data_IF_524631778346
#
_entry.id   IF_524631778346
#
_cell.length_a   1.000
_cell.length_b   1.000
_cell.length_c   1.000
_cell.angle_alpha   90.00
_cell.angle_beta   90.00
_cell.angle_gamma   90.00
#
_symmetry.space_group_name_H-M   'P 1'
#
loop_
_entity.id
_entity.type
_entity.pdbx_description
1 polymer ?
#
# COMPACT_ATOMS: atom_id res chain seq x y z
N UNK A 1 4.01 -10.45 6.15
CA UNK A 1 2.99 -10.11 6.77
C UNK A 1 1.72 -10.20 5.14
N UNK A 2 0.71 -9.66 5.17
CA UNK A 2 0.04 -9.68 4.09
C UNK A 2 -0.72 -8.64 4.27
N UNK A 3 -0.82 -7.54 3.38
CA UNK A 3 -1.27 -6.42 3.55
C UNK A 3 -2.21 -6.56 1.56
N UNK A 4 -3.39 -5.92 1.53
CA UNK A 4 -4.21 -5.49 0.43
C UNK A 4 -3.37 -3.50 -0.19
N UNK A 5 -3.17 -3.86 -1.59
CA UNK A 5 -3.19 -2.38 -1.94
C UNK A 5 -3.88 -2.81 -3.53
N UNK A 6 -4.57 -1.65 -3.76
CA UNK A 6 -6.12 -1.70 -4.81
C UNK A 6 -6.44 -2.78 -4.68
N UNK A 7 -6.93 -3.44 -3.36
CA UNK A 7 -7.65 -5.15 -3.10
C UNK A 7 -6.91 -6.19 -3.99
N UNK A 8 -5.21 -5.73 -4.08
CA UNK A 8 -4.46 -7.00 -4.23
C UNK A 8 -3.49 -7.29 -3.20
N UNK A 9 -3.83 -8.78 -3.25
CA UNK A 9 -2.83 -9.08 -1.72
C UNK A 9 -1.73 -9.09 -2.45
N UNK A 10 -0.36 -8.32 -0.91
CA UNK A 10 0.90 -8.13 -1.23
C UNK A 10 1.18 -8.55 -0.28
N UNK A 11 2.51 -9.74 -0.25
CA UNK A 11 3.41 -10.21 0.91
C UNK A 11 4.37 -9.08 1.23
N UNK A 12 4.57 -8.36 2.22
CA UNK A 12 5.73 -7.77 3.01
C UNK A 12 6.12 -8.37 3.89
N UNK A 13 7.50 -7.94 4.13
CA UNK A 13 8.16 -8.27 6.13
C UNK A 13 7.52 -7.36 6.60
N UNK A 14 7.74 -8.02 8.26
CA UNK A 14 7.34 -7.20 9.16
C UNK A 14 7.99 -6.28 9.59
N UNK A 15 7.06 -4.76 9.86
CA UNK A 15 8.10 -4.21 10.14
C UNK A 15 7.86 -3.03 8.74
N UNK A 16 7.27 -3.41 7.66
CA UNK A 16 7.32 -2.57 6.27
C UNK A 16 5.83 -1.75 6.41
N UNK A 17 6.76 -0.37 5.68
CA UNK A 17 5.70 1.13 5.48
C UNK A 17 4.69 0.89 4.16
N UNK A 18 4.17 1.76 4.11
CA UNK A 18 3.11 1.92 3.24
C UNK A 18 3.63 2.02 1.80
N UNK A 19 4.50 2.92 2.11
CA UNK A 19 5.66 2.88 0.31
C UNK A 19 6.38 1.50 0.27
N UNK A 20 6.68 0.63 1.48
CA UNK A 20 7.23 -0.19 0.76
C UNK A 20 6.38 -1.59 0.55
N UNK A 21 5.16 -1.42 0.75
CA UNK A 21 4.06 -2.25 0.57
C UNK A 21 3.61 -1.93 -1.15
N UNK A 22 3.54 -0.72 -1.09
CA UNK A 22 3.40 -0.06 -2.59
C UNK A 22 4.61 -0.50 -3.79
N UNK A 23 5.45 -0.31 -3.02
CA UNK A 23 6.83 -0.87 -4.25
C UNK A 23 6.69 -2.82 -4.38
N UNK A 24 6.48 -2.99 -3.66
CA UNK A 24 6.21 -4.41 -3.89
C UNK A 24 4.96 -4.61 -4.67
N UNK A 25 3.99 -3.67 -4.19
CA UNK A 25 2.81 -4.22 -5.29
C UNK A 25 3.05 -3.50 -6.86
N UNK A 26 3.97 -2.93 -7.38
CA UNK A 26 4.44 -2.04 -8.31
C UNK A 26 5.00 -3.38 -9.08
N UNK A 27 6.13 -3.95 -8.59
CA UNK A 27 6.99 -4.63 -8.84
C UNK A 27 6.52 -5.49 -8.90
N UNK A 28 5.83 -6.27 -8.39
CA UNK A 28 4.88 -7.53 -8.68
C UNK A 28 4.13 -7.27 -9.75
N UNK A 29 3.16 -6.15 -9.88
CA UNK A 29 2.06 -6.12 -11.53
C UNK A 29 2.74 -5.61 -12.34
N UNK A 30 4.55 -5.49 -12.40
CA UNK A 30 5.26 -4.53 -13.97
C UNK A 30 4.71 -3.21 -13.84
N UNK A 31 4.22 -2.44 -12.81
CA UNK A 31 3.56 -1.25 -13.26
C UNK A 31 5.11 -0.04 -12.36
N UNK A 32 4.92 1.11 -12.93
CA UNK A 32 5.70 2.13 -12.26
C UNK A 32 5.87 2.34 -11.14
N UNK A 33 6.71 2.92 -10.34
CA UNK A 33 6.44 2.86 -9.06
C UNK A 33 5.93 4.45 -8.46
N UNK A 34 5.15 4.28 -7.90
CA UNK A 34 4.03 5.01 -6.72
C UNK A 34 4.57 5.74 -5.61
N UNK A 35 5.20 7.03 -5.90
CA UNK A 35 5.47 7.88 -4.81
C UNK A 35 4.37 7.94 -3.34
N UNK A 36 3.25 7.90 -4.43
CA UNK A 36 2.29 8.71 -3.35
C UNK A 36 1.36 9.70 -3.87
N UNK A 37 0.38 10.48 -3.10
CA UNK A 37 -0.07 10.15 -1.92
C UNK A 37 -1.07 8.42 -1.77
N UNK A 38 -0.90 7.96 -0.85
CA UNK A 38 -1.92 7.05 -0.39
C UNK A 38 -3.09 6.79 0.14
N UNK A 39 -4.26 6.28 0.34
CA UNK A 39 -5.02 6.52 1.07
C UNK A 39 -5.24 5.59 1.63
N UNK A 40 -6.34 5.71 2.65
CA UNK A 40 -7.00 4.19 3.36
C UNK A 40 -8.45 3.98 2.42
N UNK A 41 -9.54 3.27 3.04
CA UNK A 41 -10.58 2.40 1.91
C UNK A 41 -11.97 3.48 2.17
N UNK A 42 -11.71 4.59 3.11
CA UNK A 42 -12.00 6.20 3.52
C UNK A 42 -11.88 7.35 2.48
N UNK A 43 -10.60 6.73 1.86
CA UNK A 43 -10.41 8.15 0.87
C UNK A 43 -9.75 9.26 2.09
N UNK A 44 -8.86 8.68 3.31
CA UNK A 44 -8.34 9.90 3.84
C UNK A 44 -6.75 9.93 3.17
N UNK A 45 -5.83 10.43 3.27
CA UNK A 45 -4.70 10.27 3.14
C UNK A 45 -3.81 9.47 3.96
N UNK A 46 -3.10 8.97 3.73
CA UNK A 46 -1.85 7.91 4.92
C UNK A 46 -0.62 8.51 4.51
N UNK A 47 0.35 8.84 5.68
CA UNK A 47 1.29 9.30 5.69
C UNK A 47 2.41 7.92 4.43
N UNK A 48 3.12 8.05 3.93
CA UNK A 48 4.04 7.10 2.60
C UNK A 48 5.04 6.30 3.99
N UNK A 49 5.42 6.44 5.09
CA UNK A 49 6.03 5.96 6.19
C UNK A 49 5.16 5.31 7.25
N UNK A 50 3.73 5.87 7.04
CA UNK A 50 2.99 4.62 7.70
C UNK A 50 3.12 3.59 7.98
N UNK A 51 3.29 2.93 9.29
CA UNK A 51 3.81 1.31 9.43
C UNK A 51 2.34 0.53 9.21
N UNK A 52 2.54 -0.60 8.40
CA UNK A 52 1.37 -1.44 8.09
C UNK A 52 1.34 -2.97 9.00
N UNK A 53 0.32 -3.27 8.64
CA UNK A 53 -0.61 -4.49 9.51
C UNK A 53 -0.90 -4.95 9.34
N UNK A 54 -0.95 -6.47 9.47
CA UNK A 54 -1.69 -7.92 8.93
C UNK A 54 -3.03 -7.44 8.20
N UNK A 55 -3.24 -7.40 7.38
CA UNK A 55 -4.92 -7.27 6.44
C UNK A 55 -5.23 -5.73 6.49
N UNK A 56 -4.24 -5.08 6.39
CA UNK A 56 -4.78 -3.61 6.06
C UNK A 56 -4.38 -3.07 4.62
N UNK A 57 -5.41 -2.19 4.20
CA UNK A 57 -5.91 -1.96 2.96
C UNK A 57 -5.21 -0.42 2.58
N UNK A 58 -4.71 -0.76 1.50
CA UNK A 58 -4.11 0.81 1.15
C UNK A 58 -4.25 0.90 -0.41
N UNK A 59 -4.84 2.29 -0.61
CA UNK A 59 -4.54 2.29 -2.32
C UNK A 59 -3.59 3.91 -2.55
N UNK A 60 -3.42 3.50 -4.34
CA UNK A 60 -2.89 4.31 -4.79
C UNK A 60 -3.36 6.17 -5.38
N UNK A 61 -4.89 5.57 -5.38
CA UNK A 61 -6.14 6.88 -5.60
C UNK A 61 -7.01 7.12 -4.96
N UNK A 62 -7.70 7.70 -4.30
CA UNK A 62 -8.47 7.61 -3.55
C UNK A 62 -9.42 7.13 -3.68
N UNK A 63 -10.36 6.49 -3.16
CA UNK A 63 -11.32 5.17 -3.82
C UNK A 63 -12.85 6.19 -3.63
N UNK A 64 -12.60 7.16 -3.36
CA UNK A 64 -13.88 8.05 -3.41
C UNK A 64 -13.77 9.10 -4.08
#
# INVERSE_FOLDING_TARGET
MIVYVNDTVVHIFMGATAIDAVRRYCTDAGLPPCEGPFYDAWGNVIATDSPMCDGRHIFTQSPR
#
